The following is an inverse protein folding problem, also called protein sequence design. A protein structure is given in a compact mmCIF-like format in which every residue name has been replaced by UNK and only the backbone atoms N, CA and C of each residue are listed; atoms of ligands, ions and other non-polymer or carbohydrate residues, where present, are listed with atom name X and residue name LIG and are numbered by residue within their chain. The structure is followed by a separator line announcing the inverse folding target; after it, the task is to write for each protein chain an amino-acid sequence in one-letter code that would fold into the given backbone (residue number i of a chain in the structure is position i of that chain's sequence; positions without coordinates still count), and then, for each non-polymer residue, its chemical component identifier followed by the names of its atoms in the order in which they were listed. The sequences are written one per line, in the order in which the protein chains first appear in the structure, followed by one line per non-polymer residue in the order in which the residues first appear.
data_IF_386836285711
#
_entry.id   IF_386836285711
#
_cell.length_a   1.000
_cell.length_b   1.000
_cell.length_c   1.000
_cell.angle_alpha   90.00
_cell.angle_beta   90.00
_cell.angle_gamma   90.00
#
_symmetry.space_group_name_H-M   'P 1'
#
loop_
_entity.id
_entity.type
_entity.pdbx_description
1 polymer ?
#
# COMPACT_ATOMS: atom_id res chain seq x y z
N UNK A 1 10.11 -42.05 -34.96
CA UNK A 1 9.67 -41.03 -36.14
C UNK A 1 7.88 -41.18 -35.68
N UNK A 2 7.40 -40.37 -35.01
CA UNK A 2 6.08 -39.99 -34.68
C UNK A 2 6.48 -39.12 -33.81
N UNK A 3 6.77 -37.46 -33.93
CA UNK A 3 6.64 -36.20 -32.67
C UNK A 3 4.73 -36.07 -32.49
N UNK A 4 4.72 -35.74 -31.38
CA UNK A 4 3.63 -35.11 -31.08
C UNK A 4 3.91 -34.19 -29.91
N UNK A 5 3.18 -33.12 -29.75
CA UNK A 5 3.76 -31.63 -29.57
C UNK A 5 3.75 -30.98 -28.32
N UNK A 6 4.37 -30.44 -28.29
CA UNK A 6 4.86 -30.27 -26.62
C UNK A 6 3.45 -29.18 -25.71
N UNK A 7 2.60 -29.78 -25.08
CA UNK A 7 1.79 -28.50 -24.26
C UNK A 7 2.53 -27.89 -23.59
N UNK A 8 3.03 -26.40 -23.40
CA UNK A 8 3.52 -25.62 -22.52
C UNK A 8 2.37 -24.83 -22.42
N UNK A 9 1.58 -25.64 -21.02
CA UNK A 9 0.57 -24.96 -20.21
C UNK A 9 1.62 -23.93 -19.24
N UNK A 10 1.74 -22.43 -19.31
CA UNK A 10 2.45 -21.76 -18.94
C UNK A 10 2.38 -19.77 -19.70
N UNK A 11 1.46 -19.16 -20.49
CA UNK A 11 1.95 -17.77 -20.94
C UNK A 11 0.18 -17.58 -21.04
N UNK A 12 -0.22 -17.53 -19.77
CA UNK A 12 -1.39 -16.76 -20.40
C UNK A 12 -2.26 -15.81 -18.92
N UNK A 13 -0.42 -14.44 -18.85
CA UNK A 13 -1.28 -13.25 -18.48
C UNK A 13 -0.22 -12.11 -19.06
N UNK A 14 0.25 -12.52 -20.08
CA UNK A 14 1.06 -11.31 -20.49
C UNK A 14 0.86 -11.39 -21.98
N UNK A 15 -0.07 -10.55 -22.44
CA UNK A 15 -0.11 -10.15 -24.46
C UNK A 15 -0.40 -8.13 -23.71
N UNK A 16 0.37 -7.31 -24.14
CA UNK A 16 1.59 -7.81 -25.32
C UNK A 16 1.26 -6.45 -25.84
N UNK A 17 2.64 -5.54 -26.30
CA UNK A 17 2.99 -4.22 -27.15
C UNK A 17 2.46 -2.80 -27.02
N UNK A 18 3.26 -1.87 -26.81
CA UNK A 18 3.16 -0.44 -27.41
C UNK A 18 1.79 -0.01 -27.20
N UNK A 19 1.24 -0.23 -25.84
CA UNK A 19 0.95 1.20 -25.01
C UNK A 19 1.09 0.56 -23.35
N UNK A 20 1.26 1.62 -22.67
CA UNK A 20 1.68 1.59 -21.28
C UNK A 20 0.04 0.78 -21.07
N UNK A 21 0.06 -0.28 -20.65
CA UNK A 21 -1.07 -1.03 -19.70
C UNK A 21 -1.26 -0.06 -18.46
N UNK A 22 -2.17 0.88 -18.35
CA UNK A 22 -2.57 1.37 -17.45
C UNK A 22 -3.26 0.62 -16.33
N UNK A 23 -2.21 0.70 -15.67
CA UNK A 23 -2.17 0.01 -14.22
C UNK A 23 -3.58 0.28 -13.45
N UNK A 24 -4.28 0.23 -13.91
CA UNK A 24 -5.80 0.28 -13.06
C UNK A 24 -6.26 -0.54 -12.05
N UNK A 25 -6.30 -1.78 -12.27
CA UNK A 25 -6.21 -3.22 -11.43
C UNK A 25 -5.73 -2.81 -10.51
N UNK A 26 -4.77 -1.95 -10.17
CA UNK A 26 -3.43 -1.88 -9.06
C UNK A 26 -4.66 -0.71 -7.89
N UNK A 27 -5.76 -0.18 -8.35
CA UNK A 27 -6.42 0.90 -7.48
C UNK A 27 -7.27 -0.16 -6.66
N UNK A 28 -8.00 -1.08 -7.62
CA UNK A 28 -8.99 -2.53 -7.08
C UNK A 28 -8.25 -3.13 -6.12
N UNK A 29 -6.94 -3.54 -6.32
CA UNK A 29 -6.26 -4.46 -5.48
C UNK A 29 -5.68 -3.35 -4.32
N UNK A 30 -5.31 -2.04 -4.21
CA UNK A 30 -5.19 -1.26 -2.83
C UNK A 30 -6.81 -1.01 -2.21
N UNK A 31 -7.60 -1.03 -2.83
CA UNK A 31 -9.20 -1.33 -2.17
C UNK A 31 -8.97 -2.36 -0.93
N UNK A 32 -8.71 -3.30 -1.64
CA UNK A 32 -8.76 -5.07 -0.78
C UNK A 32 -7.77 -5.19 0.43
N UNK A 33 -6.74 -4.78 -0.30
CA UNK A 33 -5.22 -4.84 0.56
C UNK A 33 -4.55 -4.11 1.26
N UNK A 34 -4.42 -2.65 0.42
CA UNK A 34 -3.69 -2.02 0.39
C UNK A 34 -4.47 -0.82 1.76
N UNK A 35 -2.75 -0.34 2.40
CA UNK A 35 -3.13 0.89 3.24
C UNK A 35 -2.78 1.67 3.64
N UNK A 36 -2.64 3.13 4.81
CA UNK A 36 -1.94 4.02 4.38
C UNK A 36 -1.83 3.95 6.35
N UNK A 37 -0.48 4.51 6.51
CA UNK A 37 0.58 4.77 7.80
C UNK A 37 0.62 5.97 7.83
N UNK A 38 0.16 6.22 9.74
CA UNK A 38 0.98 7.85 10.03
C UNK A 38 1.34 7.21 11.22
N UNK A 39 2.54 7.78 11.86
CA UNK A 39 3.32 7.49 12.97
C UNK A 39 4.28 8.81 13.34
N UNK A 40 3.65 8.82 14.48
CA UNK A 40 4.60 10.01 15.24
C UNK A 40 5.06 9.54 16.62
N UNK A 41 6.00 9.60 16.60
CA UNK A 41 7.03 8.82 17.31
C UNK A 41 8.05 9.98 18.22
N UNK A 42 8.56 9.92 19.56
CA UNK A 42 9.59 10.45 20.30
C UNK A 42 10.98 10.10 19.42
N UNK A 43 11.86 11.46 19.26
CA UNK A 43 12.78 11.12 18.33
C UNK A 43 13.99 12.37 19.05
N UNK A 44 14.67 11.82 19.83
CA UNK A 44 15.77 13.03 20.92
C UNK A 44 16.40 13.26 19.38
N UNK A 45 16.83 12.94 18.29
CA UNK A 45 17.36 13.84 17.13
C UNK A 45 16.42 15.05 16.40
N UNK A 46 15.26 14.87 16.70
CA UNK A 46 14.29 15.77 16.22
C UNK A 46 14.11 17.21 17.14
N UNK A 47 14.22 18.35 16.92
CA UNK A 47 13.77 20.21 17.46
C UNK A 47 12.99 20.20 18.29
N UNK A 48 11.73 19.30 18.03
CA UNK A 48 10.64 19.35 18.60
C UNK A 48 10.41 17.71 19.52
N UNK A 49 11.69 17.10 19.40
CA UNK A 49 11.33 15.92 19.92
C UNK A 49 10.80 14.97 19.52
N UNK A 50 10.05 14.88 18.21
CA UNK A 50 9.04 13.97 17.51
C UNK A 50 9.30 14.06 16.14
N UNK A 51 8.98 12.53 15.73
CA UNK A 51 9.51 12.56 14.32
C UNK A 51 8.08 12.05 13.81
N UNK A 52 7.51 12.55 12.55
CA UNK A 52 6.52 11.70 11.42
C UNK A 52 6.74 11.30 10.87
N UNK A 53 6.25 9.72 10.65
CA UNK A 53 6.26 9.48 9.15
C UNK A 53 4.99 8.94 8.83
N UNK A 54 4.73 8.61 7.30
CA UNK A 54 4.13 8.12 6.58
C UNK A 54 4.43 7.32 6.23
N UNK A 55 3.80 6.21 5.95
CA UNK A 55 3.83 4.79 4.36
C UNK A 55 2.08 4.87 3.64
N UNK A 56 2.99 4.22 2.80
CA UNK A 56 1.60 3.32 2.07
C UNK A 56 2.17 2.17 1.68
N UNK A 57 1.49 1.28 1.92
CA UNK A 57 1.49 -0.19 1.55
C UNK A 57 0.53 -1.31 0.88
N UNK A 58 1.00 -1.98 0.69
CA UNK A 58 -0.10 -3.28 0.30
C UNK A 58 0.52 -4.42 1.11
N UNK A 59 -0.02 -5.22 1.52
CA UNK A 59 0.33 -6.18 2.27
C UNK A 59 -0.90 -7.52 1.98
N UNK A 60 -0.35 -9.02 1.95
CA UNK A 60 -1.13 -9.84 1.15
C UNK A 60 -0.22 -11.11 2.43
N UNK A 61 -1.51 -11.29 2.77
CA UNK A 61 -1.33 -12.74 3.75
C UNK A 61 -1.38 -13.77 2.69
N UNK A 62 -0.41 -14.45 3.36
CA UNK A 62 -0.41 -16.00 2.45
C UNK A 62 -0.95 -17.71 3.01
N UNK A 63 -1.81 -17.73 2.58
CA UNK A 63 -3.19 -18.78 3.62
C UNK A 63 -2.48 -20.01 3.09
N UNK A 64 -1.54 -19.99 3.92
CA UNK A 64 -1.31 -21.73 4.41
C UNK A 64 -1.03 -22.35 5.33
N UNK A 65 -1.50 -22.55 6.21
CA UNK A 65 -1.57 -23.66 6.80
C UNK A 65 0.03 -24.72 7.16
N UNK A 66 0.96 -24.17 7.31
CA UNK A 66 2.13 -25.22 6.80
C UNK A 66 1.65 -26.91 6.85
N UNK A 67 1.22 -27.19 6.10
CA UNK A 67 1.50 -29.00 5.66
C UNK A 67 1.67 -29.65 4.46
N UNK A 68 2.38 -28.77 3.49
CA UNK A 68 2.28 -28.78 2.06
C UNK A 68 3.84 -28.64 1.88
N UNK A 69 4.84 -29.19 1.54
CA UNK A 69 6.06 -28.79 0.99
C UNK A 69 6.56 -27.46 0.58
N UNK A 70 7.56 -26.92 0.90
CA UNK A 70 7.99 -25.59 0.50
C UNK A 70 8.48 -25.16 -0.85
N UNK A 71 9.16 -26.48 -1.26
CA UNK A 71 9.94 -27.09 -2.77
C UNK A 71 8.99 -27.16 -4.21
N UNK A 72 7.29 -26.43 -3.80
CA UNK A 72 6.56 -26.78 -5.16
C UNK A 72 5.81 -24.89 -5.12
N UNK A 73 6.56 -23.97 -4.54
CA UNK A 73 5.96 -22.65 -4.69
C UNK A 73 5.91 -21.88 -5.68
N UNK A 74 5.05 -21.98 -6.94
CA UNK A 74 4.39 -21.29 -7.83
C UNK A 74 2.98 -20.62 -7.51
N UNK A 75 2.57 -20.48 -5.85
CA UNK A 75 1.71 -19.86 -5.44
C UNK A 75 2.05 -18.80 -4.31
N UNK A 76 3.27 -17.85 -4.53
CA UNK A 76 3.97 -16.79 -3.94
C UNK A 76 2.62 -15.00 -4.11
N UNK A 77 2.22 -14.59 -3.76
CA UNK A 77 2.28 -13.21 -3.74
C UNK A 77 2.93 -12.04 -4.16
N UNK A 78 4.91 -13.12 -4.25
CA UNK A 78 6.04 -12.43 -4.18
C UNK A 78 5.89 -11.68 -5.55
N UNK A 79 5.87 -12.23 -6.42
CA UNK A 79 6.48 -11.71 -8.14
C UNK A 79 5.38 -10.23 -8.57
N UNK A 80 4.16 -10.66 -8.03
CA UNK A 80 3.07 -9.25 -7.95
C UNK A 80 3.60 -8.20 -7.38
N UNK A 81 3.47 -8.86 -6.17
CA UNK A 81 4.41 -7.05 -4.74
C UNK A 81 6.02 -6.77 -5.73
N UNK A 82 6.77 -7.69 -5.91
CA UNK A 82 7.87 -7.29 -6.75
C UNK A 82 7.79 -6.51 -7.57
N UNK A 83 6.61 -6.89 -8.58
CA UNK A 83 6.59 -5.55 -9.54
C UNK A 83 5.62 -4.42 -9.23
N UNK A 84 5.08 -4.10 -8.22
CA UNK A 84 4.35 -3.23 -7.41
C UNK A 84 5.09 -2.76 -6.81
N UNK A 85 6.35 -2.91 -6.02
CA UNK A 85 7.45 -2.48 -5.20
C UNK A 85 8.53 -1.68 -6.53
N UNK A 86 9.08 -2.23 -7.39
CA UNK A 86 9.53 -1.80 -9.13
C UNK A 86 8.71 -0.59 -9.68
N UNK A 87 7.30 -0.64 -9.32
CA UNK A 87 6.70 0.51 -9.87
C UNK A 87 6.63 1.70 -8.76
N UNK A 88 6.65 1.52 -7.64
CA UNK A 88 6.41 2.41 -6.66
C UNK A 88 8.15 2.88 -6.12
N UNK A 89 9.11 2.58 -6.95
CA UNK A 89 10.89 2.74 -6.37
C UNK A 89 10.94 1.93 -4.79
N UNK A 90 10.64 1.29 -4.31
CA UNK A 90 10.49 0.40 -3.09
C UNK A 90 11.70 -0.77 -3.37
N UNK A 91 12.71 -0.57 -2.77
CA UNK A 91 13.43 -1.80 -2.68
C UNK A 91 13.10 -2.80 -2.30
N UNK A 92 12.27 -3.32 -1.92
CA UNK A 92 12.41 -4.18 -1.10
C UNK A 92 10.48 -5.23 -0.85
N UNK A 93 10.57 -6.21 -1.20
CA UNK A 93 9.66 -6.61 -1.03
C UNK A 93 9.77 -7.73 0.81
N UNK A 94 9.27 -7.60 1.63
CA UNK A 94 9.31 -7.82 3.06
C UNK A 94 8.64 -9.06 3.29
N UNK A 95 9.15 -9.93 3.66
CA UNK A 95 8.63 -11.52 4.20
C UNK A 95 7.86 -11.11 5.97
N UNK A 96 6.77 -11.09 6.25
CA UNK A 96 6.54 -11.20 7.57
C UNK A 96 5.81 -11.90 8.19
N UNK A 97 6.32 -12.98 9.03
CA UNK A 97 5.93 -13.57 10.13
C UNK A 97 5.38 -12.57 11.48
N UNK A 98 4.10 -13.26 12.06
CA UNK A 98 3.21 -12.86 13.08
C UNK A 98 2.73 -14.18 13.78
N UNK A 99 3.16 -13.51 14.92
CA UNK A 99 2.87 -14.62 15.87
C UNK A 99 0.66 -14.03 16.67
N UNK A 100 -0.16 -14.94 16.45
CA UNK A 100 -1.16 -14.37 16.89
C UNK A 100 -2.01 -15.73 17.41
N UNK A 101 -2.34 -15.72 18.94
CA UNK A 101 -2.89 -16.77 19.86
C UNK A 101 -2.32 -18.27 18.93
N UNK A 102 -1.20 -18.37 19.55
CA UNK A 102 -0.27 -19.15 19.67
C UNK A 102 -0.63 -19.63 17.51
N UNK A 103 -0.77 -19.24 16.91
CA UNK A 103 -0.77 -19.46 15.38
C UNK A 103 -0.02 -18.71 14.26
N UNK A 104 0.98 -18.85 13.19
CA UNK A 104 2.15 -17.95 12.61
C UNK A 104 1.09 -17.75 11.17
N UNK A 105 1.08 -16.38 11.19
CA UNK A 105 0.46 -15.73 10.11
C UNK A 105 1.48 -15.15 9.54
N UNK A 106 1.75 -15.61 8.14
CA UNK A 106 3.07 -14.97 7.21
C UNK A 106 2.58 -14.26 6.02
N UNK A 107 2.75 -13.40 5.42
CA UNK A 107 2.58 -11.90 4.69
C UNK A 107 3.99 -11.73 3.97
N UNK A 108 3.48 -11.14 2.71
CA UNK A 108 4.38 -10.21 1.87
C UNK A 108 3.78 -9.15 2.03
N UNK A 109 4.72 -7.80 1.91
CA UNK A 109 4.37 -6.45 2.25
C UNK A 109 5.91 -6.02 1.39
N UNK A 110 4.76 -4.95 0.71
CA UNK A 110 5.10 -4.18 0.07
C UNK A 110 5.09 -2.38 1.08
N UNK A 111 5.87 -1.56 0.95
CA UNK A 111 5.30 -0.67 2.12
C UNK A 111 6.62 0.97 1.38
N UNK A 112 6.08 1.79 1.14
CA UNK A 112 6.69 3.26 0.85
C UNK A 112 7.62 3.46 2.09
N UNK A 113 8.25 4.33 1.64
CA UNK A 113 9.55 5.21 3.05
C UNK A 113 10.33 6.46 2.42
N UNK A 114 9.77 6.48 0.97
CA UNK A 114 10.74 7.62 0.96
C UNK A 114 9.89 8.68 -0.14
N UNK A 115 10.10 9.69 -0.39
CA UNK A 115 9.49 11.02 -0.90
C UNK A 115 9.54 11.00 -2.06
N UNK A 116 10.47 9.91 -2.89
CA UNK A 116 10.35 9.70 -3.90
C UNK A 116 9.06 8.59 -4.17
N UNK A 117 9.12 7.57 -3.38
CA UNK A 117 8.24 6.59 -3.47
C UNK A 117 6.69 7.07 -3.08
N UNK A 118 6.28 8.13 -2.06
CA UNK A 118 5.32 9.05 -1.54
C UNK A 118 4.75 9.83 -3.05
N UNK A 119 5.57 10.05 -3.77
CA UNK A 119 4.90 10.70 -4.53
C UNK A 119 4.55 10.33 -5.95
N UNK A 120 5.10 9.01 -6.34
CA UNK A 120 4.46 7.97 -7.41
C UNK A 120 2.89 7.34 -6.33
N UNK A 121 3.30 7.15 -5.72
CA UNK A 121 1.67 7.02 -4.90
C UNK A 121 0.93 8.10 -4.92
N UNK A 122 1.24 9.14 -5.09
CA UNK A 122 0.10 10.34 -4.77
C UNK A 122 -0.28 10.14 -6.28
N UNK A 123 0.80 10.57 -7.61
CA UNK A 123 0.24 10.32 -8.79
C UNK A 123 -0.78 9.53 -9.36
N UNK A 124 -0.18 8.18 -8.45
CA UNK A 124 -1.33 6.90 -8.99
C UNK A 124 -2.19 7.05 -8.73
N UNK A 125 -2.56 7.46 -7.32
CA UNK A 125 -3.92 7.75 -6.66
C UNK A 125 -4.83 9.02 -6.65
N UNK A 126 -4.14 10.05 -7.86
CA UNK A 126 -4.64 10.93 -8.00
C UNK A 126 -5.33 10.61 -9.69
N UNK A 127 -5.04 9.63 -10.39
CA UNK A 127 -5.29 9.47 -11.55
C UNK A 127 -6.24 8.52 -11.33
N UNK A 128 -5.74 7.33 -10.72
CA UNK A 128 -6.56 5.92 -9.89
C UNK A 128 -7.30 6.10 -8.68
N UNK A 129 -8.34 7.25 -8.47
CA UNK A 129 -8.45 7.12 -6.83
C UNK A 129 -9.26 5.90 -6.49
N UNK A 130 -9.51 5.86 -4.87
CA UNK A 130 -9.82 4.67 -4.39
C UNK A 130 -11.11 4.76 -4.41
N UNK A 131 -12.36 3.75 -4.38
CA UNK A 131 -13.41 3.98 -4.07
C UNK A 131 -14.05 3.39 -2.33
N UNK A 132 -13.37 2.73 -2.00
CA UNK A 132 -13.67 2.69 -0.22
C UNK A 132 -13.43 3.68 0.30
N UNK A 133 -13.54 3.42 1.80
CA UNK A 133 -13.68 3.91 2.89
C UNK A 133 -11.89 4.53 2.73
N UNK A 134 -10.59 4.11 2.32
CA UNK A 134 -9.27 3.70 2.00
C UNK A 134 -9.19 5.31 1.64
N UNK A 135 -9.91 5.77 0.45
CA UNK A 135 -9.89 6.79 -0.01
C UNK A 135 -9.98 8.34 0.83
N UNK A 136 -10.49 8.12 1.96
CA UNK A 136 -10.45 8.85 3.19
C UNK A 136 -9.45 9.17 4.00
N UNK A 137 -8.41 7.40 4.40
CA UNK A 137 -7.28 7.42 4.63
C UNK A 137 -6.10 8.18 3.82
N UNK A 138 -6.53 7.93 2.42
CA UNK A 138 -5.57 8.35 1.28
C UNK A 138 -5.49 9.76 1.56
N UNK A 139 -6.80 10.64 1.76
CA UNK A 139 -6.80 12.21 1.74
C UNK A 139 -5.68 12.59 3.03
N UNK A 140 -5.85 12.12 3.90
CA UNK A 140 -5.67 12.55 5.29
C UNK A 140 -4.33 12.07 4.96
N UNK A 141 -3.46 11.00 5.17
CA UNK A 141 -2.16 10.85 4.30
C UNK A 141 -1.76 11.91 3.39
N UNK A 142 -2.34 12.12 2.32
CA UNK A 142 -1.62 13.01 1.23
C UNK A 142 -1.60 14.65 1.85
N UNK A 143 -2.65 14.74 2.53
CA UNK A 143 -2.55 16.21 3.75
C UNK A 143 -1.01 16.31 4.54
N UNK A 144 -0.70 15.15 5.41
CA UNK A 144 0.92 15.22 5.85
C UNK A 144 1.20 14.87 4.85
N UNK A 145 2.08 13.97 3.92
CA UNK A 145 2.69 13.69 3.12
C UNK A 145 3.08 15.48 2.15
N UNK A 146 2.11 16.48 2.01
CA UNK A 146 1.56 17.90 1.82
C UNK A 146 2.74 18.25 2.89
N UNK A 147 2.18 18.23 4.16
CA UNK A 147 3.06 19.15 5.21
C UNK A 147 4.04 18.80 5.45
N UNK A 148 4.67 17.37 4.94
CA UNK A 148 6.12 17.12 4.90
C UNK A 148 6.91 17.76 3.75
N UNK A 149 6.74 17.71 2.46
CA UNK A 149 7.13 18.22 1.77
C UNK A 149 7.36 19.70 1.78
N UNK A 150 6.88 20.36 2.50
CA UNK A 150 7.05 21.83 2.80
C UNK A 150 7.95 21.92 4.26
N UNK A 151 8.50 21.06 4.75
CA UNK A 151 9.07 20.78 5.47
C UNK A 151 8.19 21.28 7.43
N UNK A 152 6.95 21.90 6.91
CA UNK A 152 6.37 22.36 8.26
C UNK A 152 5.71 21.72 9.12
N UNK A 153 6.12 20.26 9.05
CA UNK A 153 6.27 19.32 10.18
C UNK A 153 7.35 19.56 11.06
N UNK A 154 8.15 20.19 11.03
CA UNK A 154 9.40 20.73 12.36
C UNK A 154 8.77 21.90 12.62
N UNK A 155 7.67 22.47 12.51
CA UNK A 155 7.56 23.73 13.08
C UNK A 155 6.20 23.35 14.19
N UNK A 156 5.60 24.03 15.20
CA UNK A 156 4.86 23.29 16.11
C UNK A 156 3.52 23.39 15.66
N UNK A 157 3.00 24.43 14.94
CA UNK A 157 1.83 24.35 14.20
C UNK A 157 1.36 23.11 13.17
N UNK A 158 2.68 22.86 12.62
CA UNK A 158 2.45 22.07 11.71
C UNK A 158 2.48 20.64 12.11
N UNK A 159 3.39 20.22 13.04
CA UNK A 159 3.28 19.26 13.97
C UNK A 159 2.05 18.93 14.64
N UNK A 160 1.30 19.94 15.51
CA UNK A 160 0.24 19.90 16.26
C UNK A 160 -1.15 18.97 14.96
N UNK A 161 -0.69 20.08 13.61
CA UNK A 161 -1.66 19.35 12.67
C UNK A 161 -1.56 18.25 11.95
N UNK A 162 -0.76 17.50 12.14
CA UNK A 162 -0.28 16.18 12.28
C UNK A 162 -0.89 15.34 13.55
N UNK A 163 -0.85 15.53 14.55
CA UNK A 163 -1.67 15.00 16.09
C UNK A 163 -2.75 14.91 15.53
N UNK A 164 -3.47 16.12 14.85
CA UNK A 164 -4.68 16.44 14.75
C UNK A 164 -5.43 15.10 14.25
N UNK A 165 -4.78 14.96 12.83
CA UNK A 165 -4.63 14.44 11.05
C UNK A 165 -4.83 12.67 12.04
N UNK A 166 -3.70 12.46 12.73
CA UNK A 166 -3.24 11.07 13.26
C UNK A 166 -4.72 10.69 14.80
N UNK A 167 -5.03 11.42 15.20
CA UNK A 167 -5.90 11.15 16.17
C UNK A 167 -7.38 11.17 15.38
N UNK A 168 -7.27 11.13 14.08
CA UNK A 168 -8.80 10.71 13.20
C UNK A 168 -8.41 9.94 11.82
N UNK A 169 -7.26 9.05 12.61
CA UNK A 169 -6.56 8.98 10.97
C UNK A 169 -7.82 7.12 11.04
N UNK A 170 -7.84 6.64 11.91
CA UNK A 170 -9.18 5.46 11.78
C UNK A 170 -9.72 5.39 12.35
N UNK A 171 -10.30 6.84 13.19
CA UNK A 171 -11.75 6.52 13.90
C UNK A 171 -12.97 6.72 13.21
N UNK A 172 -12.37 7.63 11.69
CA UNK A 172 -13.85 7.61 10.80
C UNK A 172 -14.06 6.58 9.87
N UNK A 173 -13.43 4.86 10.45
CA UNK A 173 -14.17 4.08 10.32
C UNK A 173 -15.28 3.23 10.85
N UNK A 174 -15.86 4.19 11.35
CA UNK A 174 -16.95 3.45 12.61
C UNK A 174 -17.97 4.57 11.43
N UNK A 175 -19.25 3.49 11.18
CA UNK A 175 -20.35 3.88 10.48
C UNK A 175 -20.79 4.80 10.66
N UNK A 176 -21.29 5.89 12.06
CA UNK A 176 -21.48 6.69 12.41
C UNK A 176 -20.89 8.57 11.60
N UNK A 177 -19.33 7.88 10.77
CA UNK A 177 -18.82 9.25 10.29
C UNK A 177 -18.12 8.81 9.13
N UNK A 178 -18.68 7.56 8.84
CA UNK A 178 -18.22 7.50 7.12
C UNK A 178 -19.26 8.49 6.18
N UNK A 179 -19.02 9.02 5.46
CA UNK A 179 -19.59 9.93 4.17
C UNK A 179 -18.75 9.50 3.23
N UNK A 180 -19.44 8.51 2.18
CA UNK A 180 -19.60 8.37 0.64
C UNK A 180 -19.97 9.50 0.14
N UNK A 181 -19.70 10.67 0.17
CA UNK A 181 -19.66 11.75 -0.92
C UNK A 181 -18.66 11.70 -1.61
N UNK A 182 -17.62 11.11 -1.59
CA UNK A 182 -16.32 11.46 -2.81
C UNK A 182 -17.16 10.31 -3.75
N UNK A 183 -17.82 9.04 -3.69
CA UNK A 183 -18.47 8.44 -4.80
C UNK A 183 -19.34 9.42 -6.13
N UNK A 184 -20.10 10.19 -5.22
CA UNK A 184 -20.45 11.43 -5.84
C UNK A 184 -19.93 12.11 -7.50
N UNK A 185 -18.54 12.28 -7.42
CA UNK A 185 -17.59 12.55 -8.51
C UNK A 185 -17.07 11.19 -9.53
N UNK A 186 -17.58 10.10 -9.22
CA UNK A 186 -17.39 8.82 -9.78
C UNK A 186 -18.01 8.11 -10.73
N UNK A 187 -19.55 8.37 -10.80
CA UNK A 187 -20.53 8.06 -11.64
C UNK A 187 -21.22 9.14 -12.19
N UNK A 188 -20.41 9.47 -13.23
CA UNK A 188 -20.94 11.07 -14.40
C UNK A 188 -21.30 9.75 -15.62
#
# INVERSE_FOLDING_TARGET
MYESPSTSLGRHVLASARGRARPTWLSGMWDADGGFVLTISKAKDMRLGYRVKIMAKIELTTEYKRGVDLTLSTSSYYPILRTIADYFKVRTVRDVQRLRNGTYYYSFVVETSSYLSHNIVVAYLNKYPLFTTRYLNYLRWLEVHNIMLRGEHLTLSGLNRCWEIKSDFNTNLSPKHITWYHLNNFYI
#
